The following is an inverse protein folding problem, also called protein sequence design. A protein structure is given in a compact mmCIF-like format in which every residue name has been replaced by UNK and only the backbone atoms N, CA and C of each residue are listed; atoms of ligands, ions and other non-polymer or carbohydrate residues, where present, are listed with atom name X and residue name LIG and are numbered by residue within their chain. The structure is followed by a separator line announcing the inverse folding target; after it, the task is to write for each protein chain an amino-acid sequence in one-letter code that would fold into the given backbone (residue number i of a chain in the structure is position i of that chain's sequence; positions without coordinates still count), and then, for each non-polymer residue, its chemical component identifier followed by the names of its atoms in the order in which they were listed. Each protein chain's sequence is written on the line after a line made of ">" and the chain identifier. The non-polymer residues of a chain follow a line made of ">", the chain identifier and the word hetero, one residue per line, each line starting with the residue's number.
data_IF_861853159297
#
_entry.id   IF_861853159297
#
_cell.length_a   1.000
_cell.length_b   1.000
_cell.length_c   1.000
_cell.angle_alpha   90.00
_cell.angle_beta   90.00
_cell.angle_gamma   90.00
#
_symmetry.space_group_name_H-M   'P 1'
#
loop_
_entity.id
_entity.type
_entity.pdbx_description
1 polymer ?
#
# COMPACT_ATOMS: atom_id res chain seq x y z
N UNK A 1 32.37 -20.01 5.46
CA UNK A 1 32.02 -19.45 5.42
C UNK A 1 31.26 -19.08 5.41
N UNK A 2 31.60 -18.85 4.89
CA UNK A 2 30.87 -18.45 4.79
C UNK A 2 29.77 -18.07 4.71
N UNK A 3 30.14 -18.33 4.22
CA UNK A 3 29.45 -17.97 3.36
C UNK A 3 28.59 -17.58 3.69
N UNK A 4 29.11 -17.78 3.72
CA UNK A 4 28.34 -17.44 3.51
C UNK A 4 27.53 -17.04 3.66
N UNK A 5 27.98 -17.11 3.86
CA UNK A 5 27.38 -16.89 3.88
C UNK A 5 26.46 -16.39 3.39
N UNK A 6 26.92 -16.34 3.69
CA UNK A 6 26.19 -15.83 3.08
C UNK A 6 25.79 -15.11 2.66
N UNK A 7 25.69 -15.20 2.98
CA UNK A 7 25.24 -14.48 1.97
C UNK A 7 24.56 -14.45 1.35
N UNK A 8 23.65 -14.59 1.18
CA UNK A 8 23.73 -14.25 0.52
C UNK A 8 22.76 -13.60 0.65
N UNK A 9 22.45 -13.96 0.72
CA UNK A 9 22.06 -13.60 0.74
C UNK A 9 21.03 -12.98 0.09
N UNK A 10 21.26 -12.94 0.53
CA UNK A 10 21.01 -12.04 0.08
C UNK A 10 20.28 -11.39 -0.99
N UNK A 11 20.20 -11.57 -1.11
CA UNK A 11 20.12 -11.33 -1.62
C UNK A 11 19.23 -10.94 -2.47
N UNK A 12 18.95 -11.52 -2.51
CA UNK A 12 17.81 -11.44 -3.26
C UNK A 12 16.89 -10.80 -3.25
N UNK A 13 16.30 -10.99 -2.38
CA UNK A 13 15.45 -10.93 -2.03
C UNK A 13 14.92 -9.58 -2.19
N UNK A 14 14.23 -9.64 -1.78
CA UNK A 14 13.67 -8.95 -2.06
C UNK A 14 13.78 -7.23 -2.18
N UNK A 15 14.43 -6.89 -2.72
CA UNK A 15 14.27 -5.49 -3.05
C UNK A 15 12.98 -5.16 -3.48
N UNK A 16 12.11 -6.53 -3.21
CA UNK A 16 10.90 -6.16 -3.33
C UNK A 16 9.92 -5.27 -2.37
N UNK A 17 10.50 -5.43 -1.10
CA UNK A 17 9.56 -4.46 -0.21
C UNK A 17 10.26 -3.02 0.15
N UNK A 18 10.35 -2.40 -0.99
CA UNK A 18 10.79 -1.39 -0.67
C UNK A 18 9.94 -0.18 -0.21
N UNK A 19 10.00 0.92 0.24
CA UNK A 19 9.08 2.07 1.22
C UNK A 19 7.58 1.60 0.22
N UNK A 20 7.30 1.90 -1.15
CA UNK A 20 6.77 1.79 -1.78
C UNK A 20 5.67 0.54 -1.20
N UNK A 21 6.20 -0.81 -1.15
CA UNK A 21 6.15 -1.71 -1.44
C UNK A 21 4.94 -1.97 -0.16
N UNK A 22 5.74 -1.67 0.95
CA UNK A 22 5.62 -1.89 2.51
C UNK A 22 4.36 -0.98 2.86
N UNK A 23 4.32 -0.03 2.12
CA UNK A 23 3.17 0.65 2.73
C UNK A 23 1.73 0.42 1.92
N UNK A 24 2.15 -0.27 0.60
CA UNK A 24 0.89 -0.98 -0.01
C UNK A 24 0.04 -2.49 0.90
N UNK A 25 0.77 -2.85 1.07
CA UNK A 25 1.04 -3.91 1.94
C UNK A 25 0.29 -3.78 3.37
N UNK A 26 1.11 -2.84 3.74
CA UNK A 26 0.45 -2.75 5.36
C UNK A 26 -1.16 -2.01 4.93
N UNK A 27 -1.34 -1.10 3.84
CA UNK A 27 -2.70 -1.11 3.83
C UNK A 27 -3.79 -1.61 3.63
N UNK A 28 -3.18 -3.01 2.66
CA UNK A 28 -3.93 -4.07 2.16
C UNK A 28 -4.38 -4.52 3.87
N UNK A 29 -3.48 -5.15 4.75
CA UNK A 29 -3.88 -5.34 6.18
C UNK A 29 -4.65 -4.19 6.64
N UNK A 30 -4.54 -3.32 6.49
CA UNK A 30 -5.66 -2.02 7.83
C UNK A 30 -6.75 -2.45 6.79
N UNK A 31 -7.27 -2.30 5.62
CA UNK A 31 -8.89 -2.34 4.99
C UNK A 31 -9.11 -3.65 5.61
N UNK A 32 -8.55 -4.76 5.56
CA UNK A 32 -8.93 -5.70 6.23
C UNK A 32 -8.99 -5.45 7.78
N UNK A 33 -8.66 -5.13 8.44
CA UNK A 33 -8.97 -5.14 9.86
C UNK A 33 -10.26 -4.20 9.64
N UNK A 34 -10.27 -3.36 8.91
CA UNK A 34 -11.75 -2.19 9.07
C UNK A 34 -12.93 -3.18 8.68
N UNK A 35 -12.80 -4.01 8.13
CA UNK A 35 -13.90 -4.76 7.81
C UNK A 35 -14.67 -5.36 9.62
N UNK A 36 -13.92 -5.51 10.24
CA UNK A 36 -14.38 -6.02 11.86
C UNK A 36 -14.48 -5.01 12.48
N UNK A 37 -14.27 -3.73 12.05
CA UNK A 37 -13.87 -2.65 13.28
C UNK A 37 -14.04 -1.75 12.33
N UNK A 38 -14.92 -0.92 11.03
CA UNK A 38 -14.85 0.04 10.20
C UNK A 38 -14.51 1.59 10.96
N UNK A 39 -15.31 1.86 12.44
CA UNK A 39 -15.03 2.95 12.90
C UNK A 39 -13.41 3.11 13.64
N UNK A 40 -12.68 2.32 13.67
CA UNK A 40 -10.98 1.94 14.81
C UNK A 40 -10.21 3.19 14.10
N UNK A 41 -10.16 4.03 15.24
CA UNK A 41 -9.05 5.12 14.76
C UNK A 41 -7.44 5.52 14.52
N UNK A 42 -7.15 4.12 15.08
CA UNK A 42 -5.78 4.21 15.10
C UNK A 42 -5.40 3.10 14.20
N UNK A 43 -6.68 2.74 13.19
CA UNK A 43 -6.21 2.06 12.28
C UNK A 43 -6.67 2.95 10.84
N UNK A 44 -7.30 3.82 11.10
CA UNK A 44 -7.90 4.44 9.97
C UNK A 44 -6.57 5.67 9.99
N UNK A 45 -6.07 6.28 10.72
CA UNK A 45 -4.88 6.91 10.85
C UNK A 45 -3.83 6.04 10.33
N UNK A 46 -3.28 5.03 10.42
CA UNK A 46 -2.63 4.49 10.16
C UNK A 46 -2.46 4.08 8.58
N UNK A 47 -3.84 3.93 7.91
CA UNK A 47 -4.21 3.66 6.77
C UNK A 47 -4.05 5.13 5.92
N UNK A 48 -4.30 6.07 6.30
CA UNK A 48 -3.91 7.28 5.97
C UNK A 48 -2.40 7.63 5.57
N UNK A 49 -1.63 7.49 6.77
CA UNK A 49 -0.36 8.00 6.30
C UNK A 49 0.01 6.75 5.45
N UNK A 50 -0.14 5.34 5.49
CA UNK A 50 0.06 4.69 4.22
C UNK A 50 0.10 5.37 2.72
N UNK A 51 -1.15 5.99 3.00
CA UNK A 51 -1.74 6.78 1.44
C UNK A 51 -0.87 7.82 1.18
N UNK A 52 -0.79 8.37 2.13
CA UNK A 52 0.81 9.32 2.10
C UNK A 52 1.79 8.89 1.18
N UNK A 53 2.20 8.28 1.95
CA UNK A 53 3.70 7.55 1.57
C UNK A 53 3.44 6.84 0.14
N UNK A 54 2.26 6.24 -0.38
CA UNK A 54 2.40 6.18 -1.79
C UNK A 54 2.31 6.83 -2.60
N UNK A 55 1.42 8.05 -2.29
CA UNK A 55 1.53 8.82 -2.78
C UNK A 55 2.20 9.77 -3.38
N UNK A 56 3.26 10.37 -2.27
CA UNK A 56 4.65 10.55 -2.64
C UNK A 56 5.42 9.48 -2.87
N UNK A 57 5.98 8.19 -2.75
CA UNK A 57 6.76 7.34 -3.60
C UNK A 57 6.85 7.31 -4.66
N UNK A 58 4.72 7.04 -5.03
CA UNK A 58 4.63 6.70 -6.49
C UNK A 58 4.85 8.19 -7.19
N UNK A 59 4.82 8.99 -7.06
CA UNK A 59 5.09 10.34 -7.99
C UNK A 59 6.53 10.64 -7.88
N UNK A 60 7.35 10.25 -7.09
CA UNK A 60 8.39 10.08 -7.40
C UNK A 60 9.40 9.58 -8.20
N UNK A 61 8.40 8.24 -8.88
CA UNK A 61 8.70 7.43 -9.64
C UNK A 61 8.42 7.94 -10.95
N UNK A 62 7.55 8.83 -10.89
CA UNK A 62 7.12 9.23 -12.57
C UNK A 62 5.50 8.68 -12.63
N UNK A 63 5.44 8.01 -11.71
CA UNK A 63 3.61 7.55 -11.78
C UNK A 63 2.29 8.19 -11.66
N UNK A 64 1.30 8.45 -12.37
CA UNK A 64 0.30 9.24 -12.17
C UNK A 64 -0.92 8.43 -11.70
N UNK A 65 -1.44 7.21 -12.06
CA UNK A 65 -2.58 6.69 -11.28
C UNK A 65 -2.16 6.33 -10.25
N UNK A 66 -1.01 6.09 -9.89
CA UNK A 66 -1.15 5.44 -7.67
C UNK A 66 -1.26 7.08 -7.42
N UNK A 67 -0.77 8.09 -7.58
CA UNK A 67 -0.53 9.23 -6.61
C UNK A 67 -2.49 9.63 -6.53
N UNK A 68 -2.68 9.35 -7.92
CA UNK A 68 -4.24 9.84 -7.94
C UNK A 68 -5.34 9.05 -7.49
N UNK A 69 -4.96 7.85 -7.48
CA UNK A 69 -6.02 6.84 -6.71
C UNK A 69 -5.41 7.16 -5.18
N UNK A 70 -4.46 7.65 -4.80
CA UNK A 70 -4.25 7.62 -3.20
C UNK A 70 -5.23 8.72 -2.69
N UNK A 71 -5.23 10.13 -3.47
CA UNK A 71 -5.85 10.98 -3.33
C UNK A 71 -7.72 10.78 -3.32
N UNK A 72 -7.84 9.38 -4.43
CA UNK A 72 -9.31 9.46 -4.09
C UNK A 72 -9.52 8.77 -3.00
N UNK A 73 -8.89 8.06 -2.60
CA UNK A 73 -8.77 7.15 -1.23
C UNK A 73 -8.45 7.87 -0.04
N UNK A 74 -7.83 8.98 -0.07
CA UNK A 74 -8.01 9.82 0.97
C UNK A 74 -8.63 10.91 1.17
N UNK A 75 -9.37 10.96 0.40
CA UNK A 75 -10.91 11.63 0.42
C UNK A 75 -12.12 10.70 1.08
N UNK A 76 -12.02 9.50 0.38
CA UNK A 76 -12.99 8.80 0.35
C UNK A 76 -13.16 8.21 2.21
N UNK A 77 -11.74 7.98 2.84
CA UNK A 77 -11.38 8.29 4.06
C UNK A 77 -11.91 8.92 5.16
N UNK A 78 -11.93 10.18 4.43
CA UNK A 78 -12.74 11.17 5.60
C UNK A 78 -14.11 11.14 5.56
N UNK A 79 -14.68 9.89 4.93
CA UNK A 79 -16.40 9.78 4.84
C UNK A 79 -16.72 9.42 6.68
N UNK A 80 -17.73 9.35 7.22
CA UNK A 80 -17.99 8.47 7.55
C UNK A 80 -17.86 6.80 7.75
N UNK A 81 -17.46 6.18 8.99
CA UNK A 81 -16.90 4.80 8.49
C UNK A 81 -18.49 3.98 8.44
N UNK A 82 -17.97 3.11 7.51
CA UNK A 82 -19.24 2.48 7.12
C UNK A 82 -18.67 1.48 5.78
N UNK A 83 -19.47 0.41 5.62
CA UNK A 83 -19.11 -0.67 5.20
C UNK A 83 -18.79 -0.71 3.47
N UNK A 84 -19.57 0.12 3.07
CA UNK A 84 -19.42 1.04 1.70
C UNK A 84 -18.14 1.67 1.70
N UNK A 85 -17.37 2.48 2.68
CA UNK A 85 -16.50 3.03 2.84
C UNK A 85 -15.13 2.34 2.82
N UNK A 86 -15.51 1.36 3.21
CA UNK A 86 -14.36 -0.15 4.03
C UNK A 86 -14.25 -0.42 2.41
N UNK A 87 -14.91 -1.18 1.37
CA UNK A 87 -15.27 -1.49 0.09
C UNK A 87 -14.62 -0.68 -0.77
N UNK A 88 -14.68 0.33 -0.68
CA UNK A 88 -14.00 1.84 -1.82
C UNK A 88 -12.58 1.35 -0.90
N UNK A 89 -12.15 1.49 -0.31
CA UNK A 89 -10.70 1.46 0.57
C UNK A 89 -10.03 0.25 0.01
N UNK A 90 -10.62 -0.98 0.04
CA UNK A 90 -10.06 -2.21 0.02
C UNK A 90 -9.92 -2.44 -1.40
N UNK A 91 -11.04 -2.15 -2.71
CA UNK A 91 -10.68 -2.22 -3.68
C UNK A 91 -9.54 -1.41 -4.59
N UNK A 92 -9.92 0.26 -3.58
CA UNK A 92 -8.33 1.02 -4.11
C UNK A 92 -7.18 0.46 -3.66
N UNK A 93 -7.17 -0.29 -2.47
CA UNK A 93 -5.75 -1.11 -2.20
C UNK A 93 -5.70 -1.73 -2.97
N UNK A 94 -6.69 -2.74 -3.41
CA UNK A 94 -5.71 -4.00 -4.52
C UNK A 94 -5.79 -3.08 -5.66
N UNK A 95 -6.35 -2.18 -6.46
CA UNK A 95 -5.78 -1.90 -7.69
C UNK A 95 -4.66 -1.65 -7.33
N UNK A 96 -4.19 -0.73 -6.30
CA UNK A 96 -2.66 -0.07 -5.76
C UNK A 96 -1.51 -1.33 -5.73
N UNK A 97 -2.28 -2.14 -5.01
CA UNK A 97 -0.93 -3.62 -4.78
C UNK A 97 -0.74 -3.61 -6.75
N UNK A 98 -1.78 -4.36 -6.83
CA UNK A 98 -1.80 -4.52 -8.80
C UNK A 98 -0.87 -3.77 -9.65
N UNK A 99 -0.90 -2.69 -9.55
CA UNK A 99 -0.36 -1.77 -9.96
C UNK A 99 1.16 -1.53 -9.65
N UNK A 100 1.41 -1.98 -8.24
CA UNK A 100 2.79 -1.98 -7.78
C UNK A 100 3.46 -3.30 -8.26
N UNK A 101 2.54 -4.33 -8.26
CA UNK A 101 3.24 -5.83 -8.38
C UNK A 101 3.79 -5.75 -9.95
N UNK A 102 2.64 -5.01 -10.75
CA UNK A 102 3.16 -4.93 -12.45
C UNK A 102 4.28 -4.05 -12.56
N UNK A 103 4.67 -3.10 -12.34
CA UNK A 103 5.67 -2.65 -12.26
C UNK A 103 6.81 -3.05 -11.95
N UNK A 104 6.77 -4.16 -10.51
CA UNK A 104 7.82 -4.64 -9.48
C UNK A 104 7.92 -6.20 -11.14
N UNK A 105 7.07 -6.55 -11.51
CA UNK A 105 7.66 -7.45 -12.87
C UNK A 105 7.90 -7.32 -13.61
N UNK A 106 8.31 -5.78 -14.10
CA UNK A 106 8.11 -4.96 -15.76
C UNK A 106 7.63 -5.26 -16.41
N UNK A 107 6.45 -5.44 -16.31
CA UNK A 107 5.20 -5.59 -17.01
C UNK A 107 4.89 -4.55 -17.53
N UNK A 108 5.12 -3.35 -17.13
CA UNK A 108 4.95 -1.86 -17.42
C UNK A 108 5.77 -0.93 -18.00
#
# INVERSE_FOLDING_TARGET
>A
MPDDQAPKPRRHTPPLLDTLGKAVLDGKDATAFLWQVPGDQATRTRLHQDLEIIKRESAAQGRREMPQLCEELITALKAQPSPQQVDILQNGFDRLYKLWAAAKSGLM
#
